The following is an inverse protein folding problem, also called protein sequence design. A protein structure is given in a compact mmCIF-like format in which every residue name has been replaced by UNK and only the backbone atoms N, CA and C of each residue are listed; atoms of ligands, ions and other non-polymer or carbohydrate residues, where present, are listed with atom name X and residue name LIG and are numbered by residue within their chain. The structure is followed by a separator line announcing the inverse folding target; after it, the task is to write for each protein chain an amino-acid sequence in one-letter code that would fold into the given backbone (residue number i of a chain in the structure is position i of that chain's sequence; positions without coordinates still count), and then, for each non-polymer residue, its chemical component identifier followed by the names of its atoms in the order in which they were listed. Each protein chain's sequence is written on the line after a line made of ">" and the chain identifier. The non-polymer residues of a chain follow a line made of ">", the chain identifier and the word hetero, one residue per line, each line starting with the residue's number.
data_IF_109116118277
#
_entry.id   IF_109116118277
#
_cell.length_a   1.000
_cell.length_b   1.000
_cell.length_c   1.000
_cell.angle_alpha   90.00
_cell.angle_beta   90.00
_cell.angle_gamma   90.00
#
_symmetry.space_group_name_H-M   'P 1'
#
loop_
_entity.id
_entity.type
_entity.pdbx_description
1 polymer ?
#
# COMPACT_ATOMS: atom_id res chain seq x y z
N UNK A 1 -5.34 23.48 -2.73
CA UNK A 1 -4.64 22.84 -0.96
C UNK A 1 -5.41 23.22 0.27
N UNK A 2 -6.10 22.77 1.05
CA UNK A 2 -6.59 22.88 2.24
C UNK A 2 -6.11 22.06 3.46
N UNK A 3 -5.61 22.60 4.90
CA UNK A 3 -5.01 21.90 5.80
C UNK A 3 -5.99 21.65 6.81
N UNK A 4 -6.81 21.10 7.51
CA UNK A 4 -7.80 21.13 8.19
C UNK A 4 -6.60 20.46 9.73
N UNK A 5 -5.93 21.22 10.38
CA UNK A 5 -5.16 20.88 11.63
C UNK A 5 -6.71 20.43 12.81
N UNK A 6 -6.04 18.69 13.43
CA UNK A 6 -6.97 18.45 14.56
C UNK A 6 -6.14 18.97 15.97
N UNK A 7 -6.33 20.15 16.64
CA UNK A 7 -5.64 20.41 18.10
C UNK A 7 -6.69 20.21 19.17
N UNK A 8 -6.05 19.58 19.84
CA UNK A 8 -5.25 18.29 20.19
C UNK A 8 -4.87 17.33 18.97
N UNK A 9 -4.27 16.86 18.54
CA UNK A 9 -4.45 15.53 17.65
C UNK A 9 -5.05 14.22 18.44
N UNK A 10 -6.43 14.17 17.73
CA UNK A 10 -7.27 12.88 17.79
C UNK A 10 -6.12 11.51 18.11
N UNK A 11 -6.17 10.60 19.38
CA UNK A 11 -5.39 9.90 20.03
C UNK A 11 -6.12 8.52 19.64
N UNK A 12 -5.51 7.57 19.16
CA UNK A 12 -6.81 6.36 18.95
C UNK A 12 -5.03 4.99 19.18
N UNK A 13 -5.85 3.89 19.83
CA UNK A 13 -5.00 3.19 20.20
C UNK A 13 -5.60 1.74 18.61
N UNK A 14 -3.97 1.37 18.05
CA UNK A 14 -4.23 0.65 17.07
C UNK A 14 -2.97 -0.63 17.91
N UNK A 15 -3.21 -1.92 16.95
CA UNK A 15 -2.04 -2.78 17.49
C UNK A 15 -2.85 -4.41 17.83
N UNK A 16 -1.97 -5.54 17.86
CA UNK A 16 -2.85 -6.49 18.05
C UNK A 16 -2.45 -7.11 19.22
N UNK A 17 -0.72 -7.14 19.59
CA UNK A 17 -0.54 -7.53 20.76
C UNK A 17 -0.31 -6.39 21.87
N UNK A 18 0.55 -5.51 21.41
CA UNK A 18 1.07 -4.28 21.97
C UNK A 18 0.19 -3.22 21.15
N UNK A 19 -0.02 -2.50 22.49
CA UNK A 19 -1.02 -0.96 22.09
C UNK A 19 -0.04 -0.16 21.69
N UNK A 20 -0.19 0.47 20.06
CA UNK A 20 0.51 1.80 19.78
C UNK A 20 -0.63 2.82 19.78
N UNK A 21 -0.29 4.20 19.92
CA UNK A 21 -1.10 5.11 20.59
C UNK A 21 -0.86 6.24 19.17
N UNK A 22 -2.14 5.97 17.93
CA UNK A 22 -1.63 6.76 16.65
C UNK A 22 -2.47 8.23 17.05
N UNK A 23 -1.64 9.38 16.64
CA UNK A 23 -1.98 10.59 16.96
C UNK A 23 -2.87 11.15 15.14
N UNK A 24 -3.88 11.46 14.91
CA UNK A 24 -4.37 12.27 14.14
C UNK A 24 -4.60 13.19 13.66
N UNK A 25 -3.38 14.15 12.97
CA UNK A 25 -3.00 15.41 12.78
C UNK A 25 -3.86 16.59 12.11
N UNK A 26 -4.83 15.81 11.33
CA UNK A 26 -5.25 16.47 10.70
C UNK A 26 -5.98 15.78 9.24
N UNK A 27 -6.81 16.67 7.74
CA UNK A 27 -7.12 16.67 7.03
C UNK A 27 -6.63 17.28 6.04
N UNK A 28 -6.02 16.58 4.79
CA UNK A 28 -5.27 17.10 3.66
C UNK A 28 -6.26 17.18 2.12
N UNK A 29 -7.17 18.33 2.22
CA UNK A 29 -7.86 18.25 1.02
C UNK A 29 -7.34 19.34 -0.28
N UNK A 30 -7.53 18.22 -1.41
CA UNK A 30 -6.51 18.77 -2.84
C UNK A 30 -7.52 19.05 -3.65
N UNK A 31 -7.51 20.09 -4.59
CA UNK A 31 -8.14 19.98 -5.58
C UNK A 31 -7.86 19.45 -6.83
N UNK A 32 -8.32 19.32 -7.66
CA UNK A 32 -8.04 18.53 -8.64
C UNK A 32 -6.52 18.73 -9.90
N UNK A 33 -5.41 17.55 -9.79
CA UNK A 33 -3.96 17.78 -9.69
C UNK A 33 -3.53 18.38 -9.30
N UNK A 34 -3.97 18.92 -7.82
CA UNK A 34 -2.66 19.12 -6.68
C UNK A 34 -2.55 17.69 -5.94
N UNK A 35 -0.69 18.19 -5.58
CA UNK A 35 0.03 17.13 -5.45
C UNK A 35 0.62 17.33 -4.05
N UNK A 36 0.68 16.40 -3.05
CA UNK A 36 1.53 16.38 -1.93
C UNK A 36 2.57 15.17 -1.56
N UNK A 37 3.46 15.64 -1.48
CA UNK A 37 4.94 14.22 -0.98
C UNK A 37 4.91 14.30 0.65
N UNK A 38 4.26 12.97 0.48
CA UNK A 38 5.17 12.37 2.12
C UNK A 38 6.17 12.22 1.93
N UNK A 39 6.83 12.50 3.48
CA UNK A 39 8.42 12.04 3.89
C UNK A 39 8.49 11.68 5.11
N UNK A 40 9.38 10.64 5.04
CA UNK A 40 10.00 10.24 6.41
C UNK A 40 11.06 11.12 6.57
N UNK A 41 11.67 11.06 7.74
CA UNK A 41 12.96 11.04 8.53
C UNK A 41 14.22 10.54 7.92
N UNK A 42 13.71 9.69 7.52
CA UNK A 42 14.73 8.42 7.01
C UNK A 42 15.24 8.45 5.16
N UNK A 43 14.16 9.43 4.77
CA UNK A 43 14.60 10.40 3.49
C UNK A 43 13.42 9.35 2.67
N UNK A 44 12.67 8.36 2.95
CA UNK A 44 11.66 8.04 1.91
C UNK A 44 10.65 8.68 1.38
N UNK A 45 9.87 9.10 0.22
CA UNK A 45 9.48 10.02 -0.33
C UNK A 45 8.29 9.48 -0.92
N UNK A 46 6.84 9.96 -0.74
CA UNK A 46 6.03 9.22 -1.67
C UNK A 46 4.56 10.23 -1.68
N UNK A 47 4.83 10.46 -3.60
CA UNK A 47 3.87 11.37 -3.68
C UNK A 47 2.69 10.93 -4.54
N UNK A 48 1.35 11.72 -3.59
CA UNK A 48 -0.17 11.52 -3.87
C UNK A 48 -0.97 12.96 -4.16
N UNK A 49 -1.50 12.30 -5.68
CA UNK A 49 -1.85 13.69 -6.47
C UNK A 49 -3.11 13.39 -6.74
N UNK A 50 -4.01 14.11 -6.47
CA UNK A 50 -5.43 13.98 -6.90
C UNK A 50 -5.81 14.27 -8.19
N UNK A 51 -6.61 13.73 -8.53
CA UNK A 51 -7.08 13.15 -9.86
C UNK A 51 -8.69 13.48 -9.69
N UNK A 52 -9.58 13.75 -10.83
CA UNK A 52 -11.35 13.77 -10.71
C UNK A 52 -11.61 12.09 -10.59
N UNK A 53 -11.27 11.09 -10.90
CA UNK A 53 -11.26 9.96 -10.36
C UNK A 53 -11.00 9.63 -8.97
N UNK A 54 -10.27 9.75 -7.97
CA UNK A 54 -9.75 9.88 -7.04
C UNK A 54 -8.18 10.07 -6.91
N UNK A 55 -7.45 9.17 -6.52
CA UNK A 55 -5.67 9.76 -6.12
C UNK A 55 -5.00 8.37 -6.81
N UNK A 56 -4.06 9.69 -7.78
CA UNK A 56 -2.97 8.86 -8.12
C UNK A 56 -1.48 8.97 -6.96
N UNK A 57 -1.45 7.98 -6.43
CA UNK A 57 0.30 7.54 -6.21
C UNK A 57 1.01 7.55 -7.26
N UNK A 58 2.32 7.93 -6.81
CA UNK A 58 3.38 7.76 -7.65
C UNK A 58 4.52 7.91 -6.43
N UNK A 59 5.61 7.24 -7.03
CA UNK A 59 5.96 6.66 -8.02
C UNK A 59 5.73 5.07 -7.93
N UNK A 60 5.73 4.66 -9.07
CA UNK A 60 6.08 3.13 -9.69
C UNK A 60 6.43 2.70 -8.71
N UNK A 61 5.67 1.06 -8.49
CA UNK A 61 6.07 0.41 -7.49
C UNK A 61 7.44 -0.64 -7.95
N UNK A 62 7.88 -0.71 -9.44
CA UNK A 62 8.70 -1.56 -9.76
C UNK A 62 9.97 -0.37 -10.44
N UNK A 63 10.11 0.50 -10.25
CA UNK A 63 10.96 1.75 -11.19
C UNK A 63 11.31 2.79 -10.08
N UNK A 64 10.39 3.69 -9.61
CA UNK A 64 11.12 5.36 -9.42
C UNK A 64 10.83 4.84 -7.79
N UNK A 65 9.72 4.51 -7.09
CA UNK A 65 9.90 4.20 -5.94
C UNK A 65 10.93 3.53 -4.90
N UNK A 66 11.79 2.83 -5.37
CA UNK A 66 13.11 2.32 -4.80
C UNK A 66 13.96 3.60 -4.44
N UNK A 67 14.10 4.57 -5.75
CA UNK A 67 14.81 5.98 -5.82
C UNK A 67 14.42 6.88 -4.75
N UNK A 68 13.11 6.83 -4.38
CA UNK A 68 12.35 7.85 -3.32
C UNK A 68 12.89 7.21 -1.81
N UNK A 69 13.77 5.77 -1.76
CA UNK A 69 13.57 5.32 -0.62
C UNK A 69 12.78 4.21 -0.07
N UNK A 70 11.87 4.23 -1.20
CA UNK A 70 10.54 3.26 0.14
C UNK A 70 10.06 1.81 -1.28
N UNK A 71 9.71 0.71 -0.57
CA UNK A 71 9.23 -0.36 -1.29
C UNK A 71 7.48 -0.94 -0.77
N UNK A 72 7.34 -0.86 -2.05
CA UNK A 72 5.63 -1.71 -1.65
C UNK A 72 5.52 -2.75 -1.77
N UNK A 73 4.34 -2.96 -0.57
CA UNK A 73 4.32 -4.63 -0.15
C UNK A 73 2.96 -4.95 0.25
N UNK A 74 2.35 -5.81 -0.71
CA UNK A 74 0.82 -6.47 -0.59
C UNK A 74 0.90 -7.48 1.24
N UNK A 75 0.34 -7.38 2.08
CA UNK A 75 -0.07 -7.82 3.01
C UNK A 75 -1.19 -8.23 3.31
N UNK A 76 -1.64 -9.62 4.13
CA UNK A 76 -2.94 -10.08 4.65
C UNK A 76 -2.70 -9.76 5.50
N UNK A 77 -4.17 -9.25 6.62
CA UNK A 77 -4.34 -9.34 8.34
C UNK A 77 -4.69 -10.63 8.55
N UNK A 78 -4.69 -11.36 9.87
CA UNK A 78 -5.54 -12.05 10.44
C UNK A 78 -6.82 -12.42 10.21
N UNK A 79 -7.62 -11.67 10.08
CA UNK A 79 -8.97 -11.45 9.16
C UNK A 79 -9.48 -11.31 7.87
N UNK A 80 -8.50 -11.74 7.17
CA UNK A 80 -8.72 -11.87 5.46
C UNK A 80 -8.51 -10.46 5.09
N UNK A 81 -7.79 -8.99 5.68
CA UNK A 81 -7.98 -7.80 4.92
C UNK A 81 -6.47 -7.45 4.37
N UNK A 82 -6.72 -6.63 3.50
CA UNK A 82 -5.92 -6.74 2.70
C UNK A 82 -4.64 -5.28 2.75
N UNK A 83 -3.84 -4.77 2.75
CA UNK A 83 -3.05 -3.81 2.68
C UNK A 83 -1.83 -3.41 2.12
N UNK A 84 -1.68 -2.50 1.23
CA UNK A 84 -0.85 -1.66 0.68
C UNK A 84 -0.25 -1.30 1.23
N UNK A 85 1.46 -1.68 1.67
CA UNK A 85 2.57 -1.11 2.64
C UNK A 85 3.11 -0.22 2.07
N UNK A 86 4.15 0.70 2.79
CA UNK A 86 5.40 1.00 1.97
C UNK A 86 6.19 0.87 2.92
N UNK A 87 7.22 0.23 2.98
CA UNK A 87 8.39 0.07 3.83
C UNK A 87 10.09 0.69 3.30
N UNK A 88 10.31 1.79 4.18
CA UNK A 88 11.79 2.23 4.06
C UNK A 88 12.79 1.44 3.61
N UNK A 89 13.52 1.89 2.29
CA UNK A 89 14.60 1.02 2.26
C UNK A 89 15.99 0.98 3.20
N UNK A 90 16.18 -0.67 3.82
CA UNK A 90 16.82 -0.81 4.74
C UNK A 90 16.10 -1.18 6.39
N UNK A 91 15.05 -0.83 6.17
CA UNK A 91 14.30 -1.44 7.53
C UNK A 91 12.94 -2.49 7.00
N UNK A 92 13.61 -3.42 6.33
CA UNK A 92 12.66 -4.72 5.93
C UNK A 92 13.09 -5.76 7.49
N UNK A 93 13.95 -5.58 7.97
CA UNK A 93 14.06 -6.45 9.02
C UNK A 93 13.28 -5.95 10.70
N UNK A 94 12.69 -4.52 10.18
CA UNK A 94 12.24 -4.14 11.42
C UNK A 94 10.60 -4.66 10.96
N UNK A 95 10.39 -4.14 9.41
CA UNK A 95 8.96 -4.10 9.25
C UNK A 95 8.82 -6.19 9.29
N UNK A 96 9.51 -7.26 9.19
CA UNK A 96 9.43 -7.99 9.59
C UNK A 96 8.88 -8.68 11.07
N UNK A 97 9.69 -8.13 11.76
CA UNK A 97 8.97 -8.39 12.98
C UNK A 97 7.95 -7.54 13.55
N UNK A 98 7.52 -6.42 12.65
CA UNK A 98 6.37 -5.84 12.90
C UNK A 98 5.02 -7.08 11.94
N UNK A 99 5.09 -7.44 11.60
CA UNK A 99 4.40 -8.62 10.40
C UNK A 99 4.39 -9.38 11.35
N UNK A 100 5.86 -10.52 11.97
CA UNK A 100 5.55 -11.39 13.07
C UNK A 100 4.53 -10.99 14.42
N UNK A 101 4.61 -9.74 14.57
CA UNK A 101 3.81 -9.03 16.23
C UNK A 101 2.24 -8.95 15.64
N UNK A 102 2.05 -8.56 14.52
CA UNK A 102 0.47 -8.05 14.14
C UNK A 102 -0.18 -9.26 13.19
N UNK A 103 0.90 -9.95 13.00
CA UNK A 103 0.57 -11.68 12.68
C UNK A 103 -0.13 -10.93 11.14
N UNK A 104 0.89 -10.31 10.22
CA UNK A 104 0.69 -10.50 9.30
C UNK A 104 0.79 -11.16 7.83
N UNK A 105 0.87 -11.21 7.05
CA UNK A 105 1.29 -12.42 6.56
C UNK A 105 1.71 -11.67 4.77
N UNK A 106 3.10 -11.95 4.60
CA UNK A 106 3.38 -10.62 3.55
C UNK A 106 3.01 -11.91 2.34
N UNK A 107 1.93 -11.05 1.50
CA UNK A 107 1.55 -11.40 -0.07
C UNK A 107 2.33 -11.80 -0.84
N UNK A 108 3.19 -10.27 -1.10
CA UNK A 108 3.93 -10.12 -2.51
C UNK A 108 4.75 -8.86 -2.35
N UNK A 109 5.75 -8.45 -2.85
CA UNK A 109 6.82 -7.05 -2.57
C UNK A 109 6.39 -6.77 -4.24
N UNK A 110 5.87 -5.32 -3.90
CA UNK A 110 5.37 -5.45 -5.72
C UNK A 110 6.65 -4.44 -6.39
N UNK A 111 7.60 -4.55 -5.50
CA UNK A 111 8.96 -3.52 -6.14
C UNK A 111 9.66 -4.54 -7.40
N UNK A 112 9.29 -5.83 -7.23
CA UNK A 112 9.78 -6.95 -8.10
C UNK A 112 9.31 -7.48 -8.83
N UNK A 113 10.14 -7.20 -10.39
CA UNK A 113 9.33 -7.09 -11.99
C UNK A 113 8.83 -8.68 -11.32
N UNK A 114 9.73 -9.88 -11.06
CA UNK A 114 9.34 -11.03 -11.23
C UNK A 114 8.24 -11.22 -10.93
N UNK A 115 7.80 -10.97 -9.34
CA UNK A 115 6.61 -10.87 -8.91
C UNK A 115 5.15 -10.56 -9.61
N UNK A 116 5.50 -9.00 -10.10
CA UNK A 116 4.43 -8.28 -10.85
C UNK A 116 4.23 -9.31 -12.37
N UNK A 117 5.33 -9.79 -12.63
CA UNK A 117 4.94 -10.42 -14.31
C UNK A 117 3.91 -12.21 -13.28
N UNK A 118 4.33 -12.54 -12.73
CA UNK A 118 4.07 -13.82 -12.00
C UNK A 118 2.15 -13.79 -11.54
N UNK A 119 2.12 -12.73 -11.13
CA UNK A 119 0.55 -11.73 -10.75
C UNK A 119 0.02 -11.94 -12.01
N UNK A 120 0.64 -11.15 -13.15
CA UNK A 120 -0.05 -11.44 -14.02
C UNK A 120 -0.81 -12.10 -15.04
N UNK A 121 0.51 -12.85 -14.90
CA UNK A 121 0.01 -14.52 -15.26
C UNK A 121 -0.62 -15.00 -14.90
N UNK A 122 -1.00 -14.98 -13.47
CA UNK A 122 -1.76 -15.64 -12.88
C UNK A 122 -3.26 -15.38 -12.96
N UNK A 123 -3.62 -14.14 -13.04
CA UNK A 123 -4.56 -13.33 -13.49
C UNK A 123 -5.21 -13.79 -14.56
N UNK A 124 -4.23 -13.65 -15.89
CA UNK A 124 -4.47 -14.18 -17.13
C UNK A 124 -5.15 -15.39 -17.49
N UNK A 125 -4.35 -16.83 -16.86
CA UNK A 125 -4.71 -18.22 -16.56
C UNK A 125 -5.81 -18.14 -15.89
N UNK A 126 -6.40 -17.49 -14.88
CA UNK A 126 -8.07 -17.30 -14.16
C UNK A 126 -9.30 -17.11 -15.24
N UNK A 127 -8.71 -16.31 -16.23
CA UNK A 127 -9.61 -15.48 -16.98
C UNK A 127 -9.86 -16.61 -18.41
N UNK A 128 -8.75 -16.79 -18.87
CA UNK A 128 -9.04 -18.29 -20.11
C UNK A 128 -9.59 -19.69 -19.35
N UNK A 129 -9.59 -19.91 -18.02
CA UNK A 129 -9.97 -20.85 -17.26
C UNK A 129 -11.51 -20.53 -17.10
N UNK A 130 -11.98 -19.19 -16.88
CA UNK A 130 -13.44 -18.90 -16.78
C UNK A 130 -14.16 -18.80 -18.14
N UNK A 131 -13.32 -18.44 -19.00
CA UNK A 131 -14.20 -18.32 -20.46
C UNK A 131 -14.27 -19.84 -20.69
N UNK A 132 -13.27 -20.80 -20.59
CA UNK A 132 -13.46 -22.25 -21.08
C UNK A 132 -14.47 -22.92 -20.06
N UNK A 133 -14.52 -22.52 -19.31
CA UNK A 133 -16.18 -22.99 -18.24
C UNK A 133 -17.41 -22.55 -18.65
N UNK A 134 -17.29 -21.08 -19.17
CA UNK A 134 -18.32 -20.38 -19.99
C UNK A 134 -19.32 -21.03 -20.76
N UNK A 135 -17.98 -21.59 -22.15
CA UNK A 135 -18.10 -22.06 -23.37
C UNK A 135 -19.03 -23.66 -23.72
N UNK A 136 -18.21 -24.32 -22.53
CA UNK A 136 -18.52 -25.70 -22.35
C UNK A 136 -20.14 -26.08 -21.45
N UNK A 137 -20.46 -24.80 -20.69
CA UNK A 137 -21.77 -24.72 -20.28
C UNK A 137 -22.99 -23.77 -21.17
N UNK A 138 -22.48 -23.35 -22.28
CA UNK A 138 -23.26 -22.84 -23.35
C UNK A 138 -23.57 -24.26 -24.79
N UNK A 139 -22.89 -25.20 -24.45
CA UNK A 139 -23.37 -26.30 -25.72
C UNK A 139 -23.58 -27.57 -24.89
#
# INVERSE_FOLDING_TARGET
>A
MKFYPKQPPREFEVGFEKKEIIRDCGVLELAADEQVTLITEQGGEYDVTRKSWGFYATPSTNGRLSNFGLRAVLVENRIKRYFVLLVTNGSENNFQRYCKKEKLLIISWLDKNKNLVDIKKGLNLLKRNKKLKSSTRKA
#
